data_IF_432583716058
#
_entry.id   IF_432583716058
#
_cell.length_a   1.000
_cell.length_b   1.000
_cell.length_c   1.000
_cell.angle_alpha   90.00
_cell.angle_beta   90.00
_cell.angle_gamma   90.00
#
_symmetry.space_group_name_H-M   'P 1'
#
loop_
_entity.id
_entity.type
_entity.pdbx_description
1 polymer ?
#
# COMPACT_ATOMS: atom_id res chain seq x y z
N UNK A 1 -30.84 24.45 -2.94
CA UNK A 1 -31.37 23.34 -4.34
C UNK A 1 -32.41 23.14 -4.62
N UNK A 2 -33.41 23.03 -3.83
CA UNK A 2 -35.09 22.28 -3.41
C UNK A 2 -36.02 23.51 -4.25
N UNK A 3 -35.45 24.95 -3.95
CA UNK A 3 -35.68 25.74 -4.62
C UNK A 3 -36.01 26.39 -6.30
N UNK A 4 -34.50 25.74 -6.88
CA UNK A 4 -34.26 25.76 -8.03
C UNK A 4 -34.66 24.47 -9.03
N UNK A 5 -34.63 23.39 -7.99
CA UNK A 5 -35.27 22.50 -8.83
C UNK A 5 -36.38 22.02 -8.84
N UNK A 6 -37.41 22.78 -8.48
CA UNK A 6 -38.77 22.34 -8.43
C UNK A 6 -39.59 21.44 -8.26
N UNK A 7 -40.52 20.98 -9.38
CA UNK A 7 -41.35 20.14 -9.49
C UNK A 7 -40.60 18.67 -9.89
N UNK A 8 -39.13 18.84 -10.49
CA UNK A 8 -38.00 17.58 -10.97
C UNK A 8 -37.43 17.11 -9.50
N UNK A 9 -37.57 18.22 -8.53
CA UNK A 9 -37.11 17.28 -7.02
C UNK A 9 -37.32 16.12 -6.56
N UNK A 10 -39.29 16.16 -6.52
CA UNK A 10 -39.95 15.42 -6.34
C UNK A 10 -39.18 13.50 -7.22
N UNK A 11 -39.32 14.06 -8.26
CA UNK A 11 -39.03 13.17 -9.23
C UNK A 11 -37.83 12.49 -8.95
N UNK A 12 -36.39 13.35 -8.86
CA UNK A 12 -35.45 12.82 -8.41
C UNK A 12 -34.70 12.30 -7.14
N UNK A 13 -35.82 12.90 -6.17
CA UNK A 13 -35.45 11.95 -4.72
C UNK A 13 -35.87 10.32 -5.16
N UNK A 14 -37.34 10.05 -6.30
CA UNK A 14 -37.67 8.73 -6.32
C UNK A 14 -36.75 7.59 -7.55
N UNK A 15 -35.89 8.40 -7.92
CA UNK A 15 -34.84 7.70 -8.52
C UNK A 15 -33.78 6.72 -7.98
N UNK A 16 -34.44 5.93 -8.02
CA UNK A 16 -33.29 4.26 -7.04
C UNK A 16 -31.64 4.98 -7.44
N UNK A 17 -31.47 5.21 -8.64
CA UNK A 17 -29.73 5.59 -8.85
C UNK A 17 -29.41 7.27 -8.30
N UNK A 18 -30.23 8.18 -7.65
CA UNK A 18 -29.94 8.92 -7.61
C UNK A 18 -29.58 8.89 -5.64
N UNK A 19 -30.49 7.79 -5.03
CA UNK A 19 -30.89 8.01 -3.98
C UNK A 19 -29.39 6.70 -3.78
N UNK A 20 -29.03 6.03 -4.61
CA UNK A 20 -27.71 5.34 -4.34
C UNK A 20 -26.29 5.73 -4.81
N UNK A 21 -26.33 7.05 -5.01
CA UNK A 21 -25.41 7.78 -5.47
C UNK A 21 -25.05 9.01 -4.09
N UNK A 22 -26.51 9.79 -3.83
CA UNK A 22 -26.27 10.28 -2.40
C UNK A 22 -26.13 9.51 -1.55
N UNK A 23 -26.19 8.06 -1.37
CA UNK A 23 -25.86 7.66 -0.10
C UNK A 23 -24.44 7.50 -0.15
N UNK A 24 -23.70 7.28 -1.31
CA UNK A 24 -22.45 6.48 -1.67
C UNK A 24 -21.81 8.14 -1.14
N UNK A 25 -22.19 9.30 -1.53
CA UNK A 25 -21.98 10.41 -1.15
C UNK A 25 -21.40 10.74 0.55
N UNK A 26 -22.59 10.50 0.97
CA UNK A 26 -22.93 10.97 1.94
C UNK A 26 -21.92 9.88 3.31
N UNK A 27 -21.95 8.73 2.53
CA UNK A 27 -21.56 8.11 3.61
C UNK A 27 -19.64 8.32 3.60
N UNK A 28 -19.66 8.59 2.24
CA UNK A 28 -18.12 8.94 2.15
C UNK A 28 -17.70 10.54 2.58
N UNK A 29 -18.63 11.25 2.81
CA UNK A 29 -18.18 12.93 3.45
C UNK A 29 -18.45 12.71 4.86
N UNK A 30 -19.15 11.36 5.56
CA UNK A 30 -18.94 11.19 7.22
C UNK A 30 -17.74 10.86 7.71
N UNK A 31 -17.01 9.90 6.67
CA UNK A 31 -16.41 9.16 6.53
C UNK A 31 -14.68 10.44 6.99
N UNK A 32 -14.96 11.23 6.01
CA UNK A 32 -13.79 12.45 5.70
C UNK A 32 -13.88 13.21 6.46
N UNK A 33 -15.33 13.28 7.42
CA UNK A 33 -15.71 14.59 8.44
C UNK A 33 -15.27 13.79 9.34
N UNK A 34 -15.11 12.16 9.72
CA UNK A 34 -14.50 11.87 10.90
C UNK A 34 -13.18 12.04 11.01
N UNK A 35 -12.49 11.76 9.84
CA UNK A 35 -10.70 11.91 9.73
C UNK A 35 -10.54 13.06 9.96
N UNK A 36 -11.14 14.06 9.44
CA UNK A 36 -10.47 15.59 9.58
C UNK A 36 -10.70 15.53 11.08
N UNK A 37 -12.06 15.37 11.81
CA UNK A 37 -11.99 15.76 13.12
C UNK A 37 -11.81 15.13 14.04
N UNK A 38 -11.03 13.84 13.69
CA UNK A 38 -9.56 13.20 15.11
C UNK A 38 -8.22 13.90 14.58
N UNK A 39 -8.12 14.26 13.55
CA UNK A 39 -6.86 14.87 13.37
C UNK A 39 -6.78 16.46 14.10
N UNK A 40 -7.84 16.80 13.65
CA UNK A 40 -8.29 18.22 14.15
C UNK A 40 -7.90 18.24 15.92
N UNK A 41 -8.79 17.11 16.47
CA UNK A 41 -8.59 16.69 17.96
C UNK A 41 -7.71 16.87 18.43
N UNK A 42 -6.48 15.87 17.91
CA UNK A 42 -5.52 15.35 18.13
C UNK A 42 -4.48 16.82 18.28
N UNK A 43 -4.55 17.57 17.07
CA UNK A 43 -3.93 19.24 17.29
C UNK A 43 -4.18 19.63 18.49
N UNK A 44 -5.36 19.89 19.01
CA UNK A 44 -5.80 20.70 20.20
C UNK A 44 -5.22 20.24 21.34
N UNK A 45 -5.01 18.43 21.26
CA UNK A 45 -4.52 17.88 22.59
C UNK A 45 -3.00 17.76 22.81
N UNK A 46 -2.41 18.04 21.29
CA UNK A 46 -1.41 18.45 21.44
C UNK A 46 -0.59 20.08 21.75
N UNK A 47 -1.63 20.95 21.63
CA UNK A 47 -1.57 22.54 22.01
C UNK A 47 -1.65 22.47 23.36
N UNK A 48 -0.47 23.24 24.29
CA UNK A 48 0.06 23.47 25.46
C UNK A 48 -1.38 24.64 25.56
N UNK A 49 -1.70 25.15 25.53
CA UNK A 49 -3.19 25.66 25.38
C UNK A 49 -4.47 25.26 24.46
N UNK A 50 -4.48 24.39 24.68
CA UNK A 50 -5.71 23.39 24.40
C UNK A 50 -6.98 23.48 25.21
N UNK A 51 -8.14 24.08 23.88
CA UNK A 51 -9.48 24.14 24.58
C UNK A 51 -9.77 22.56 24.32
N UNK A 52 -10.27 22.49 25.73
CA UNK A 52 -10.50 20.57 25.85
C UNK A 52 -11.96 20.08 25.50
N UNK A 53 -12.83 21.47 25.81
CA UNK A 53 -14.22 20.99 24.93
C UNK A 53 -14.33 21.23 23.89
N UNK A 54 -13.51 21.94 23.07
CA UNK A 54 -13.52 21.95 21.69
C UNK A 54 -12.73 20.65 20.68
N UNK A 55 -12.04 20.19 21.19
CA UNK A 55 -11.31 18.61 21.17
C UNK A 55 -12.17 17.28 21.24
N UNK A 56 -12.84 17.52 22.11
CA UNK A 56 -13.97 16.51 23.00
C UNK A 56 -15.32 16.54 21.81
N UNK A 57 -16.31 17.77 21.46
CA UNK A 57 -16.91 17.97 20.25
C UNK A 57 -16.88 17.62 19.24
N UNK A 58 -15.11 17.59 18.85
CA UNK A 58 -14.80 17.13 17.78
C UNK A 58 -14.65 15.41 17.81
N UNK A 59 -14.48 15.22 18.82
CA UNK A 59 -14.50 13.60 18.69
C UNK A 59 -15.64 12.69 18.67
N UNK A 60 -16.64 13.92 19.70
CA UNK A 60 -17.87 13.22 19.22
C UNK A 60 -18.54 13.55 18.09
N UNK A 61 -18.36 13.98 17.09
CA UNK A 61 -18.50 14.65 15.88
C UNK A 61 -17.97 13.62 14.91
N UNK A 62 -16.65 12.89 15.30
CA UNK A 62 -16.24 12.17 14.62
C UNK A 62 -16.79 10.62 14.64
N UNK A 63 -17.12 10.03 16.01
CA UNK A 63 -18.09 9.26 16.61
C UNK A 63 -19.20 8.78 15.84
N UNK A 64 -20.09 10.29 16.00
CA UNK A 64 -21.14 9.95 15.42
C UNK A 64 -21.36 10.20 14.19
N UNK A 65 -20.48 10.50 13.52
CA UNK A 65 -20.46 10.18 11.45
C UNK A 65 -19.89 9.25 11.49
N UNK A 66 -18.60 8.43 12.15
CA UNK A 66 -18.86 6.97 11.81
C UNK A 66 -19.89 6.21 12.23
N UNK A 67 -20.51 6.40 13.33
CA UNK A 67 -21.83 5.89 13.54
C UNK A 67 -23.04 5.45 12.25
N UNK A 68 -23.27 6.80 11.99
CA UNK A 68 -23.67 7.09 10.39
C UNK A 68 -23.62 6.46 9.22
N UNK A 69 -22.51 6.26 9.04
CA UNK A 69 -21.57 5.78 7.94
C UNK A 69 -21.77 4.56 8.24
N UNK A 70 -21.48 3.52 8.92
CA UNK A 70 -21.89 2.00 9.25
C UNK A 70 -23.37 1.85 9.24
N UNK A 71 -24.51 2.48 9.98
CA UNK A 71 -25.61 1.84 10.12
C UNK A 71 -26.25 2.29 8.02
N UNK A 72 -26.04 3.52 7.74
CA UNK A 72 -25.95 3.72 6.54
C UNK A 72 -25.90 2.39 5.82
N UNK A 73 -24.39 2.04 6.00
CA UNK A 73 -24.13 0.67 4.91
C UNK A 73 -24.44 -0.98 5.18
N UNK A 74 -25.03 -1.26 6.71
CA UNK A 74 -25.89 -1.96 7.10
C UNK A 74 -27.02 -2.22 6.49
N UNK A 75 -28.08 -0.85 6.18
CA UNK A 75 -29.00 -0.63 5.35
C UNK A 75 -29.14 -1.25 4.17
N UNK A 76 -28.17 -1.56 3.28
CA UNK A 76 -28.49 -2.42 1.96
C UNK A 76 -28.74 -3.25 2.26
N UNK A 77 -29.80 -3.63 1.56
CA UNK A 77 -30.66 -5.26 1.60
C UNK A 77 -30.04 -5.81 0.46
N UNK A 78 -30.17 -7.22 0.59
CA UNK A 78 -29.65 -7.87 -0.88
C UNK A 78 -30.32 -7.64 -2.48
N UNK A 79 -30.01 -7.34 -3.34
CA UNK A 79 -30.34 -6.66 -4.32
C UNK A 79 -30.88 -7.53 -4.72
N UNK A 80 -31.91 -7.34 -5.87
CA UNK A 80 -32.97 -8.19 -6.82
C UNK A 80 -31.62 -8.31 -8.33
N UNK A 81 -31.60 -9.97 -8.12
CA UNK A 81 -30.82 -9.92 -9.60
C UNK A 81 -31.76 -9.56 -10.90
N UNK A 82 -31.01 -8.56 -11.80
CA UNK A 82 -31.87 -8.51 -13.13
C UNK A 82 -31.31 -8.19 -14.46
N UNK A 83 -30.84 -8.65 -15.41
CA UNK A 83 -30.92 -8.53 -16.75
C UNK A 83 -29.71 -7.28 -17.00
N UNK A 84 -28.92 -7.69 -17.93
CA UNK A 84 -28.26 -7.37 -19.55
C UNK A 84 -28.76 -6.08 -19.87
N UNK A 85 -27.47 -5.29 -20.17
CA UNK A 85 -27.40 -4.07 -21.06
C UNK A 85 -26.45 -4.46 -22.11
N UNK A 86 -26.64 -3.67 -23.33
CA UNK A 86 -26.09 -3.85 -24.74
C UNK A 86 -24.73 -3.33 -25.18
N UNK A 87 -23.63 -3.79 -25.69
CA UNK A 87 -22.60 -3.17 -26.21
C UNK A 87 -22.34 -2.58 -27.12
N UNK A 88 -22.04 -0.76 -26.60
CA UNK A 88 -21.52 0.06 -27.46
C UNK A 88 -20.28 -0.05 -27.89
N UNK A 89 -20.07 -0.03 -29.28
CA UNK A 89 -18.82 0.20 -30.03
C UNK A 89 -18.56 1.27 -29.92
N UNK A 90 -17.32 1.81 -29.79
CA UNK A 90 -16.72 3.26 -29.85
C UNK A 90 -15.30 3.07 -30.77
N UNK A 91 -15.03 3.67 -31.89
CA UNK A 91 -14.12 3.49 -32.90
C UNK A 91 -13.73 4.64 -33.14
N UNK A 92 -11.97 4.43 -33.50
CA UNK A 92 -11.34 5.67 -33.94
C UNK A 92 -10.60 6.73 -32.56
N UNK A 93 -9.68 7.23 -32.83
CA UNK A 93 -8.61 7.13 -33.77
C UNK A 93 -7.15 7.31 -33.51
N UNK A 94 -6.39 6.63 -33.86
CA UNK A 94 -4.77 7.27 -33.85
C UNK A 94 -4.32 8.66 -34.08
N UNK A 95 -3.49 9.05 -33.29
CA UNK A 95 -2.46 10.27 -33.57
C UNK A 95 -1.10 10.39 -33.12
N UNK A 96 -0.42 10.32 -34.21
CA UNK A 96 1.37 10.15 -34.32
C UNK A 96 2.16 11.79 -34.02
N UNK A 97 2.58 12.10 -33.47
CA UNK A 97 3.97 13.17 -33.43
C UNK A 97 4.71 12.86 -32.69
N UNK A 98 6.13 13.04 -33.40
CA UNK A 98 7.57 13.15 -32.81
C UNK A 98 7.87 14.29 -32.69
N UNK A 99 9.41 14.04 -31.87
CA UNK A 99 10.18 15.10 -31.79
C UNK A 99 10.95 15.11 -29.66
N UNK A 100 11.54 14.67 -29.30
CA UNK A 100 13.10 14.73 -30.22
C UNK A 100 13.70 15.88 -29.24
N UNK A 101 14.26 16.08 -27.96
CA UNK A 101 15.38 17.49 -27.64
C UNK A 101 16.49 16.40 -26.69
N UNK A 102 17.19 15.88 -26.71
CA UNK A 102 18.67 15.76 -26.06
C UNK A 102 19.64 17.05 -25.70
N UNK A 103 19.71 17.12 -24.64
CA UNK A 103 20.82 18.25 -23.82
C UNK A 103 21.29 17.85 -22.11
N UNK A 104 22.14 16.74 -22.90
CA UNK A 104 23.56 17.52 -22.86
C UNK A 104 24.03 17.72 -21.02
N UNK A 105 24.96 17.17 -20.34
CA UNK A 105 25.53 16.74 -19.40
C UNK A 105 26.80 17.61 -18.91
N UNK A 106 26.50 18.67 -18.13
CA UNK A 106 27.67 18.95 -17.73
C UNK A 106 28.53 18.78 -16.65
N UNK A 107 29.68 18.30 -16.46
CA UNK A 107 31.29 17.83 -15.54
C UNK A 107 30.80 18.96 -14.24
N UNK A 108 31.17 18.52 -13.03
CA UNK A 108 31.84 19.37 -12.07
C UNK A 108 32.82 18.01 -11.31
N UNK A 109 33.81 17.66 -11.25
CA UNK A 109 34.49 17.47 -10.35
C UNK A 109 35.06 18.10 -9.21
N UNK A 110 34.96 18.06 -7.56
CA UNK A 110 35.50 18.71 -6.42
C UNK A 110 36.21 17.31 -5.40
N UNK A 111 37.20 17.35 -5.20
CA UNK A 111 37.68 16.54 -4.55
C UNK A 111 37.82 17.26 -3.09
N UNK A 112 37.22 16.95 -2.12
CA UNK A 112 37.43 16.75 -0.93
C UNK A 112 38.29 15.90 0.02
N UNK A 113 39.27 16.26 0.83
CA UNK A 113 40.26 15.50 1.45
C UNK A 113 39.34 14.81 2.60
N UNK A 114 39.55 13.50 3.01
CA UNK A 114 39.10 12.77 3.64
C UNK A 114 39.95 12.50 5.15
N UNK A 115 39.83 13.24 6.16
CA UNK A 115 40.74 12.44 7.18
C UNK A 115 39.90 11.17 8.20
N UNK A 116 40.64 10.26 8.50
CA UNK A 116 40.13 9.16 8.97
C UNK A 116 39.39 9.29 10.19
N UNK A 117 38.21 9.80 10.32
CA UNK A 117 38.28 9.72 12.06
C UNK A 117 37.19 8.06 12.08
N UNK A 118 38.30 7.38 12.57
CA UNK A 118 37.61 5.71 13.24
C UNK A 118 36.37 6.46 14.48
N UNK A 119 35.75 6.57 14.42
CA UNK A 119 34.70 6.57 15.42
C UNK A 119 33.90 5.28 15.14
N UNK A 120 34.43 4.20 16.49
CA UNK A 120 33.67 2.86 16.60
C UNK A 120 31.76 3.04 16.67
N UNK A 121 31.47 2.88 15.71
CA UNK A 121 30.49 3.21 15.12
C UNK A 121 29.84 1.75 15.33
N UNK A 122 28.97 1.34 16.95
CA UNK A 122 28.36 0.43 17.40
C UNK A 122 27.43 0.24 15.94
N UNK A 123 27.41 -0.69 15.21
CA UNK A 123 26.83 -1.16 14.09
C UNK A 123 25.66 -1.16 14.46
N UNK A 124 24.66 0.64 13.59
CA UNK A 124 23.28 0.38 13.90
C UNK A 124 22.81 -0.81 12.70
N UNK A 125 21.66 -1.81 13.30
CA UNK A 125 20.94 -2.35 12.57
C UNK A 125 20.47 -1.60 10.94
N UNK A 126 21.07 -1.32 9.88
CA UNK A 126 20.78 -0.66 8.84
C UNK A 126 19.21 -0.88 8.31
N UNK A 127 18.99 -0.55 8.94
CA UNK A 127 16.97 -0.92 9.24
C UNK A 127 16.52 0.06 9.28
N UNK A 128 15.01 0.43 8.62
CA UNK A 128 13.99 1.19 9.16
C UNK A 128 13.59 1.22 10.47
N UNK A 129 13.60 1.88 11.36
CA UNK A 129 13.10 1.20 13.14
C UNK A 129 11.86 0.59 12.17
N UNK A 130 11.56 -0.12 13.56
CA UNK A 130 9.97 -1.25 13.93
C UNK A 130 9.36 0.26 13.99
N UNK A 131 7.56 -0.37 13.78
CA UNK A 131 6.50 0.48 14.09
C UNK A 131 6.43 0.51 15.59
N UNK A 132 6.21 1.60 15.93
CA UNK A 132 6.42 1.97 18.20
C UNK A 132 5.21 1.14 18.03
N UNK A 133 3.96 1.09 17.39
CA UNK A 133 2.44 0.55 17.60
C UNK A 133 1.95 0.23 16.26
N UNK A 134 0.75 -0.68 16.60
CA UNK A 134 -0.08 -0.97 15.63
C UNK A 134 -0.97 0.35 14.88
N UNK A 135 -0.92 1.34 15.39
CA UNK A 135 -1.73 2.32 15.04
C UNK A 135 -1.15 3.34 14.32
N UNK A 136 0.51 3.43 13.95
CA UNK A 136 1.49 3.50 13.58
C UNK A 136 1.39 3.18 11.85
N UNK A 137 1.84 1.65 12.30
CA UNK A 137 0.93 0.73 11.09
C UNK A 137 0.08 0.92 10.11
N UNK A 138 -1.09 0.91 11.03
CA UNK A 138 -2.33 1.32 10.11
C UNK A 138 -2.22 2.35 9.47
N UNK A 139 -1.49 3.90 10.29
CA UNK A 139 -1.78 4.91 9.39
C UNK A 139 -0.81 4.61 8.11
N UNK A 140 0.62 4.16 8.38
CA UNK A 140 1.36 4.05 7.17
C UNK A 140 0.43 3.09 5.82
N UNK A 141 -0.39 2.11 6.44
CA UNK A 141 -1.11 1.18 5.14
C UNK A 141 -2.05 2.79 4.50
N UNK A 142 -2.75 3.32 5.27
CA UNK A 142 -4.06 3.99 4.98
C UNK A 142 -2.81 5.28 4.11
N UNK A 143 -1.98 5.63 4.24
CA UNK A 143 -0.97 6.50 3.58
C UNK A 143 -0.49 5.84 1.97
N UNK A 144 -0.33 4.66 1.80
CA UNK A 144 -0.28 3.79 0.50
C UNK A 144 -1.68 4.06 -0.33
N UNK A 145 -2.72 3.50 0.66
CA UNK A 145 -4.05 3.67 -0.07
C UNK A 145 -4.30 5.19 -0.47
N UNK A 146 -4.36 6.15 0.02
CA UNK A 146 -3.77 7.32 -0.29
C UNK A 146 -3.20 7.79 -1.79
N UNK A 147 -2.05 7.34 -1.77
CA UNK A 147 -1.22 7.86 -3.02
C UNK A 147 -1.87 6.96 -4.04
N UNK A 148 -2.02 5.22 -3.91
CA UNK A 148 -2.98 4.45 -4.77
C UNK A 148 -4.21 5.51 -5.49
N UNK A 149 -4.86 5.99 -4.54
CA UNK A 149 -6.07 6.92 -5.00
C UNK A 149 -5.42 7.83 -5.67
N UNK A 150 -4.66 8.68 -5.28
CA UNK A 150 -4.01 9.93 -6.01
C UNK A 150 -3.67 9.47 -7.35
N UNK A 151 -3.09 8.52 -7.60
CA UNK A 151 -1.91 8.05 -9.27
C UNK A 151 -3.43 7.46 -9.69
N UNK A 152 -4.44 6.59 -9.06
CA UNK A 152 -5.93 6.25 -9.94
C UNK A 152 -6.68 7.68 -10.50
N UNK A 153 -6.44 8.86 -9.94
CA UNK A 153 -7.01 10.62 -9.91
C UNK A 153 -6.17 10.84 -11.52
N UNK A 154 -5.08 10.54 -11.87
CA UNK A 154 -4.13 10.59 -12.42
C UNK A 154 -4.52 10.46 -14.30
N UNK A 155 -4.30 11.06 -15.48
CA UNK A 155 -4.50 10.68 -16.49
C UNK A 155 -3.73 9.25 -16.94
N UNK A 156 -2.47 8.73 -16.52
CA UNK A 156 -1.41 7.93 -16.46
C UNK A 156 -2.84 6.68 -15.86
N UNK A 157 -3.14 7.02 -14.84
CA UNK A 157 -3.71 5.77 -13.62
C UNK A 157 -5.38 5.43 -14.49
N UNK A 158 -5.59 6.79 -14.81
CA UNK A 158 -6.96 6.43 -15.18
C UNK A 158 -6.97 5.33 -16.74
N UNK A 159 -6.15 5.63 -17.45
CA UNK A 159 -5.94 4.79 -18.63
C UNK A 159 -5.25 3.14 -18.19
N UNK A 160 -4.54 3.32 -17.40
CA UNK A 160 -3.57 2.31 -16.88
C UNK A 160 -4.76 1.58 -16.05
N UNK A 161 -5.92 1.72 -15.27
CA UNK A 161 -6.75 1.19 -14.64
C UNK A 161 -7.66 -0.20 -15.16
N UNK A 162 -7.90 0.39 -16.53
CA UNK A 162 -8.56 -0.99 -17.49
C UNK A 162 -7.64 -1.37 -18.16
N UNK A 163 -6.42 -1.00 -18.38
CA UNK A 163 -5.45 -1.47 -19.27
C UNK A 163 -5.15 -3.11 -18.87
N UNK A 164 -5.11 -4.17 -19.81
CA UNK A 164 -4.57 -5.57 -20.02
C UNK A 164 -3.06 -5.86 -19.66
N UNK A 165 -2.26 -4.74 -19.68
CA UNK A 165 -0.71 -4.63 -19.69
C UNK A 165 -0.18 -5.90 -18.81
N UNK A 166 0.61 -7.20 -18.66
CA UNK A 166 1.01 -7.66 -17.70
C UNK A 166 1.44 -7.42 -16.20
N UNK A 167 2.44 -6.17 -16.44
CA UNK A 167 2.90 -5.92 -15.05
C UNK A 167 2.09 -5.00 -14.28
N UNK A 168 0.68 -4.12 -15.14
CA UNK A 168 -0.22 -4.04 -14.42
C UNK A 168 -1.28 -4.78 -13.90
N UNK A 169 -1.63 -5.95 -14.67
CA UNK A 169 -2.07 -7.01 -14.35
C UNK A 169 -1.45 -7.52 -12.52
N UNK A 170 -0.18 -7.88 -12.86
CA UNK A 170 0.31 -7.99 -11.33
C UNK A 170 0.59 -7.26 -10.40
N UNK A 171 0.61 -5.92 -10.35
CA UNK A 171 0.38 -4.83 -9.47
C UNK A 171 -0.72 -5.18 -9.33
N UNK A 172 -2.01 -5.08 -9.97
CA UNK A 172 -3.38 -5.65 -9.46
C UNK A 172 -3.52 -6.61 -8.53
N UNK A 173 -2.82 -7.35 -9.09
CA UNK A 173 -2.92 -8.98 -8.17
C UNK A 173 -2.41 -8.85 -6.80
N UNK A 174 -1.22 -8.14 -6.49
CA UNK A 174 -0.28 -8.10 -5.31
C UNK A 174 -1.22 -7.01 -4.99
N UNK A 175 -2.01 -6.54 -5.01
CA UNK A 175 -2.75 -5.06 -4.26
C UNK A 175 -3.54 -5.74 -3.96
N UNK A 176 -4.50 -6.73 -4.68
CA UNK A 176 -5.17 -7.53 -4.08
C UNK A 176 -5.33 -8.84 -2.70
N UNK A 177 -4.14 -8.94 -2.67
CA UNK A 177 -3.46 -9.89 -1.62
C UNK A 177 -3.28 -9.12 -0.63
N UNK A 178 -3.05 -7.68 -0.40
CA UNK A 178 -2.83 -6.93 0.83
C UNK A 178 -4.05 -7.23 2.26
N UNK A 179 -3.38 -7.82 2.92
CA UNK A 179 -4.37 -8.05 4.19
C UNK A 179 -5.08 -6.85 4.33
N UNK A 180 -6.33 -7.26 5.49
CA UNK A 180 -7.05 -5.99 6.01
C UNK A 180 -6.18 -4.62 6.54
N UNK A 181 -6.47 -3.50 6.77
CA UNK A 181 -5.24 -2.70 7.64
C UNK A 181 -5.23 -2.60 9.13
N UNK A 182 -6.33 -3.32 9.55
CA UNK A 182 -6.16 -3.69 10.98
C UNK A 182 -5.15 -4.69 11.36
N UNK A 183 -4.70 -5.51 10.32
CA UNK A 183 -3.78 -6.80 10.64
C UNK A 183 -3.96 -7.60 11.57
N UNK A 184 -4.97 -8.41 11.47
CA UNK A 184 -5.58 -9.30 13.33
C UNK A 184 -3.77 -10.38 13.27
N UNK A 185 -3.71 -10.64 12.04
CA UNK A 185 -2.81 -11.69 12.42
C UNK A 185 -0.94 -11.32 12.84
N UNK A 186 -0.87 -9.62 12.83
CA UNK A 186 0.14 -9.14 13.56
C UNK A 186 0.89 -8.48 12.15
N UNK A 187 1.90 -7.88 12.39
CA UNK A 187 2.52 -7.04 11.52
C UNK A 187 3.21 -8.13 10.36
N UNK A 188 4.01 -9.02 11.01
CA UNK A 188 4.73 -10.03 10.30
C UNK A 188 4.33 -10.91 8.77
N UNK A 189 3.47 -10.98 9.01
CA UNK A 189 2.67 -11.91 8.08
C UNK A 189 3.07 -10.60 6.96
N UNK A 190 2.46 -9.25 7.20
CA UNK A 190 1.63 -8.63 6.19
C UNK A 190 3.06 -7.75 5.49
N UNK A 191 4.01 -8.43 5.89
CA UNK A 191 5.35 -7.69 5.44
C UNK A 191 5.18 -8.32 3.99
N UNK A 192 5.37 -9.23 3.43
CA UNK A 192 5.70 -10.16 2.16
C UNK A 192 4.59 -9.20 1.36
N UNK A 193 3.10 -9.05 1.37
CA UNK A 193 2.36 -8.41 0.70
C UNK A 193 2.72 -7.43 0.21
N UNK A 194 3.03 -6.51 1.09
CA UNK A 194 3.21 -4.58 0.89
C UNK A 194 4.62 -5.10 0.14
N UNK A 195 5.20 -5.69 0.39
CA UNK A 195 6.87 -5.59 -0.62
C UNK A 195 6.61 -6.77 -2.38
N UNK A 196 5.40 -7.28 -2.18
CA UNK A 196 5.29 -8.03 -3.24
C UNK A 196 4.29 -6.39 -4.35
N UNK A 197 3.04 -5.74 -3.74
CA UNK A 197 3.19 -4.34 -4.20
C UNK A 197 4.06 -3.11 -4.68
N UNK A 198 4.81 -3.21 -3.63
CA UNK A 198 6.03 -2.62 -3.71
C UNK A 198 7.02 -2.87 -4.94
N UNK A 199 7.34 -4.25 -5.38
CA UNK A 199 8.19 -4.73 -6.37
C UNK A 199 7.38 -4.62 -7.82
N UNK A 200 5.84 -4.56 -7.61
CA UNK A 200 5.14 -4.57 -8.95
C UNK A 200 4.69 -3.17 -8.91
N UNK A 201 4.74 -2.58 -8.25
CA UNK A 201 4.79 -0.68 -8.86
C UNK A 201 6.07 0.03 -8.85
N UNK A 202 6.95 -0.97 -8.82
CA UNK A 202 8.49 -0.48 -9.55
C UNK A 202 8.66 -0.46 -10.80
N UNK A 203 8.08 -1.73 -10.84
CA UNK A 203 8.14 -2.70 -12.35
C UNK A 203 7.00 -2.13 -13.33
N UNK A 204 6.21 -1.74 -12.72
CA UNK A 204 5.54 -0.98 -13.79
C UNK A 204 5.49 0.20 -13.81
N UNK A 205 6.49 1.07 -12.80
CA UNK A 205 6.40 2.66 -12.97
C UNK A 205 8.24 3.02 -14.47
N UNK A 206 8.94 1.26 -14.19
CA UNK A 206 9.89 1.75 -15.03
C UNK A 206 9.29 1.12 -16.42
N UNK A 207 8.35 0.54 -16.61
CA UNK A 207 7.96 0.59 -18.21
C UNK A 207 7.20 1.75 -18.41
N UNK A 208 7.00 2.39 -17.69
CA UNK A 208 5.75 3.47 -18.27
C UNK A 208 7.06 4.72 -18.27
N UNK A 209 7.95 4.63 -17.82
CA UNK A 209 9.05 5.54 -18.07
C UNK A 209 9.75 5.37 -18.87
N UNK A 210 10.10 4.09 -19.26
CA UNK A 210 10.97 3.45 -20.79
C UNK A 210 9.89 4.05 -22.03
N UNK A 211 8.67 3.45 -21.54
CA UNK A 211 7.85 4.57 -22.98
C UNK A 211 7.80 5.61 -23.41
N UNK A 212 8.32 6.59 -22.17
CA UNK A 212 8.12 8.18 -22.86
C UNK A 212 6.72 8.81 -22.86
N UNK A 213 5.61 7.71 -22.55
CA UNK A 213 3.95 7.60 -23.16
C UNK A 213 3.51 9.03 -21.78
N UNK A 214 3.81 9.13 -20.30
CA UNK A 214 2.97 9.65 -19.67
C UNK A 214 3.91 11.05 -18.55
N UNK A 215 3.61 11.56 -18.57
CA UNK A 215 4.05 12.50 -18.21
C UNK A 215 4.95 12.64 -16.44
N UNK A 216 5.86 13.15 -15.96
CA UNK A 216 6.70 12.66 -14.83
C UNK A 216 5.59 12.74 -13.87
N UNK A 217 5.07 13.90 -13.44
CA UNK A 217 4.22 13.62 -12.76
C UNK A 217 2.98 13.03 -12.33
N UNK A 218 2.37 12.19 -12.96
CA UNK A 218 2.14 10.71 -12.84
C UNK A 218 2.74 9.71 -12.44
N UNK A 219 4.54 9.75 -13.15
CA UNK A 219 5.04 8.45 -12.99
C UNK A 219 5.83 8.66 -11.25
N UNK A 220 5.87 10.00 -10.69
CA UNK A 220 5.83 10.30 -10.02
C UNK A 220 5.18 10.02 -8.22
N UNK A 221 3.67 9.74 -9.00
CA UNK A 221 3.31 9.47 -7.87
C UNK A 221 2.68 7.96 -8.14
N UNK A 222 2.88 7.35 -9.17
CA UNK A 222 3.11 5.99 -8.95
C UNK A 222 4.62 5.35 -8.02
N UNK A 223 5.45 6.27 -8.52
CA UNK A 223 6.33 5.93 -7.65
C UNK A 223 6.67 5.70 -6.21
N UNK A 224 6.02 7.28 -5.51
CA UNK A 224 5.76 7.46 -4.52
C UNK A 224 4.96 6.24 -4.02
N UNK A 225 4.10 5.09 -4.60
CA UNK A 225 3.39 3.99 -3.70
C UNK A 225 4.17 2.90 -3.90
N UNK A 226 5.20 2.72 -4.83
CA UNK A 226 6.18 1.68 -4.67
C UNK A 226 7.13 2.22 -3.36
N UNK A 227 7.88 3.21 -3.43
CA UNK A 227 8.88 3.47 -2.10
C UNK A 227 8.19 3.77 -0.88
N UNK A 228 6.57 4.14 -0.82
CA UNK A 228 6.07 3.87 0.78
C UNK A 228 5.74 2.19 0.45
N UNK A 229 5.45 1.66 -0.20
CA UNK A 229 5.14 0.22 0.31
C UNK A 229 6.35 -0.53 0.95
N UNK A 230 7.04 0.28 0.20
CA UNK A 230 8.67 -0.66 0.53
C UNK A 230 8.76 -0.36 1.57
N UNK A 231 9.04 1.03 2.06
CA UNK A 231 9.17 1.52 3.39
C UNK A 231 8.46 0.46 4.36
N UNK A 232 7.24 0.82 4.31
CA UNK A 232 5.81 -0.12 4.90
C UNK A 232 6.47 -1.32 5.26
N UNK A 233 6.36 -2.12 4.02
CA UNK A 233 7.23 -3.67 4.06
C UNK A 233 8.20 -4.29 5.18
N UNK A 234 9.66 -3.23 5.10
CA UNK A 234 10.73 -3.54 5.66
C UNK A 234 10.15 -3.08 6.85
N UNK A 235 9.51 -1.93 7.45
CA UNK A 235 9.13 -1.83 9.06
C UNK A 235 8.45 -2.65 9.80
N UNK A 236 7.49 -3.11 8.39
CA UNK A 236 6.91 -4.40 9.62
C UNK A 236 7.57 -5.92 9.51
N UNK A 237 8.28 -5.57 8.70
CA UNK A 237 9.31 -6.84 9.00
C UNK A 237 10.47 -6.68 10.45
N UNK A 238 10.27 -5.32 10.23
CA UNK A 238 11.46 -5.40 11.47
C UNK A 238 10.73 -5.16 12.75
N UNK A 239 9.15 -5.18 13.18
CA UNK A 239 8.34 -5.06 13.66
C UNK A 239 8.02 -6.51 14.28
N UNK A 240 7.77 -7.89 13.38
CA UNK A 240 7.68 -8.76 13.36
C UNK A 240 8.59 -9.17 14.62
N UNK A 241 7.90 -10.59 15.40
CA UNK A 241 8.70 -10.91 16.50
C UNK A 241 9.62 -12.31 16.01
N UNK A 242 11.13 -12.15 16.24
CA UNK A 242 12.08 -12.62 15.68
C UNK A 242 10.97 -14.52 15.60
N UNK A 243 10.81 -15.12 14.78
CA UNK A 243 10.35 -16.13 14.28
C UNK A 243 11.32 -17.27 14.40
N UNK A 244 11.59 -17.85 15.84
CA UNK A 244 12.98 -18.38 16.00
C UNK A 244 13.34 -18.44 17.50
N UNK A 245 13.13 -17.67 17.97
CA UNK A 245 13.85 -17.94 19.82
C UNK A 245 12.62 -18.29 20.34
N UNK A 246 12.82 -19.82 21.14
CA UNK A 246 12.28 -20.05 22.20
C UNK A 246 12.87 -19.35 23.04
N UNK A 247 11.41 -18.84 24.03
CA UNK A 247 11.91 -17.89 25.30
C UNK A 247 13.19 -18.66 25.88
N UNK A 248 14.24 -17.48 25.95
CA UNK A 248 15.14 -17.06 26.34
C UNK A 248 14.61 -16.52 27.65
N UNK A 249 14.03 -16.56 28.66
CA UNK A 249 13.31 -15.93 29.55
C UNK A 249 14.71 -15.04 30.05
N UNK A 250 14.32 -13.42 29.94
CA UNK A 250 15.08 -12.76 30.86
C UNK A 250 16.16 -13.81 32.37
N UNK A 251 16.79 -13.83 32.68
CA UNK A 251 17.43 -14.31 33.98
C UNK A 251 17.07 -13.06 35.03
N UNK A 252 16.07 -13.82 35.28
CA UNK A 252 15.94 -13.28 36.91
C UNK A 252 17.12 -13.55 37.81
N UNK A 253 17.33 -12.83 38.63
CA UNK A 253 18.57 -13.07 39.50
C UNK A 253 17.73 -13.94 40.64
N UNK A 254 18.76 -15.53 40.46
CA UNK A 254 17.93 -16.34 41.69
C UNK A 254 19.11 -17.44 41.50
N UNK A 255 19.53 -17.19 42.89
CA UNK A 255 20.83 -17.86 43.15
C UNK A 255 21.27 -19.19 43.06
N UNK A 256 22.17 -19.30 42.95
CA UNK A 256 23.42 -20.73 43.00
C UNK A 256 22.37 -21.48 43.53
N UNK A 257 22.69 -22.88 42.71
CA UNK A 257 22.99 -24.16 43.06
C UNK A 257 23.52 -25.31 42.13
N UNK A 258 24.73 -25.09 42.01
CA UNK A 258 25.68 -26.70 41.72
C UNK A 258 24.96 -27.91 40.65
N UNK A 259 25.98 -27.79 40.03
CA UNK A 259 26.17 -29.28 38.66
C UNK A 259 26.09 -30.67 39.10
N UNK A 260 26.35 -31.84 38.43
CA UNK A 260 26.36 -31.71 36.67
C UNK A 260 25.71 -33.26 36.36
N UNK A 261 25.63 -33.48 35.11
CA UNK A 261 26.23 -34.52 34.65
C UNK A 261 25.85 -35.06 33.18
N UNK A 262 26.58 -35.32 31.99
CA UNK A 262 26.65 -35.25 30.73
C UNK A 262 25.61 -36.59 30.05
N UNK A 263 25.59 -36.36 28.58
CA UNK A 263 26.07 -37.57 27.68
C UNK A 263 25.89 -36.21 26.40
N UNK A 264 26.84 -37.07 25.97
CA UNK A 264 27.72 -36.62 24.52
C UNK A 264 26.63 -37.50 23.39
N UNK A 265 25.83 -36.73 22.53
CA UNK A 265 26.14 -37.35 21.03
C UNK A 265 26.08 -36.38 19.78
N UNK A 266 26.57 -37.01 19.03
CA UNK A 266 26.99 -36.47 17.73
C UNK A 266 26.31 -36.38 16.35
N UNK A 267 26.45 -35.92 15.24
CA UNK A 267 25.72 -35.30 14.44
C UNK A 267 25.89 -36.33 12.86
N UNK A 268 24.40 -36.87 12.14
CA UNK A 268 24.58 -37.42 11.27
C UNK A 268 25.04 -36.23 9.84
N UNK A 269 25.55 -36.91 8.84
CA UNK A 269 26.03 -36.49 7.72
C UNK A 269 25.08 -35.74 6.60
N UNK A 270 25.27 -34.91 5.57
CA UNK A 270 24.71 -34.92 4.84
C UNK A 270 24.34 -36.01 3.69
N UNK A 271 23.24 -36.07 2.86
CA UNK A 271 22.89 -36.95 1.75
C UNK A 271 22.70 -36.50 0.61
N UNK A 272 23.59 -37.05 -0.67
CA UNK A 272 23.70 -36.33 -1.71
C UNK A 272 22.88 -36.13 -2.74
N UNK A 273 23.03 -34.91 -3.63
CA UNK A 273 22.86 -34.35 -4.86
C UNK A 273 22.10 -35.60 -5.89
N UNK A 274 21.22 -35.41 -6.20
CA UNK A 274 20.35 -35.67 -7.50
C UNK A 274 20.26 -34.70 -8.78
N UNK A 275 21.37 -35.18 -9.71
CA UNK A 275 21.17 -34.09 -11.31
C UNK A 275 20.10 -34.41 -11.86
N UNK A 276 19.52 -34.04 -12.38
CA UNK A 276 18.43 -33.68 -13.77
C UNK A 276 19.51 -34.07 -14.76
N UNK A 277 18.25 -35.25 -15.78
CA UNK A 277 19.19 -35.89 -17.12
C UNK A 277 18.95 -35.04 -18.31
N UNK A 278 20.21 -35.02 -18.89
CA UNK A 278 20.32 -34.07 -20.30
C UNK A 278 18.30 -34.13 -21.37
N UNK A 279 18.70 -33.08 -21.67
CA UNK A 279 17.32 -33.10 -22.72
C UNK A 279 17.86 -33.64 -24.35
N UNK A 280 16.52 -33.87 -25.25
CA UNK A 280 17.19 -35.07 -25.84
C UNK A 280 17.23 -34.10 -27.79
N UNK A 281 17.91 -34.28 -28.72
CA UNK A 281 18.36 -33.66 -29.33
C UNK A 281 17.20 -33.40 -30.61
N UNK A 282 17.84 -32.23 -31.03
CA UNK A 282 16.93 -31.66 -32.32
C UNK A 282 16.85 -32.03 -33.92
N UNK A 283 16.16 -32.98 -34.03
CA UNK A 283 16.10 -33.63 -35.54
C UNK A 283 16.02 -32.24 -36.50
N UNK A 284 16.74 -32.14 -37.82
CA UNK A 284 16.97 -31.18 -38.33
C UNK A 284 15.02 -31.24 -39.46
N UNK A 285 14.91 -29.99 -40.07
CA UNK A 285 13.74 -29.73 -40.91
C UNK A 285 14.25 -30.07 -42.31
N UNK A 286 13.98 -31.02 -43.00
CA UNK A 286 14.26 -30.80 -44.52
C UNK A 286 13.20 -30.18 -45.09
N UNK A 287 13.58 -29.00 -45.53
CA UNK A 287 12.62 -28.81 -46.77
C UNK A 287 12.49 -29.48 -47.91
N UNK A 288 11.09 -29.17 -48.57
CA UNK A 288 11.16 -29.55 -50.24
C UNK A 288 10.23 -28.28 -50.50
#
# INVERSE_FOLDING_TARGET
MKGRAGEYWNSFREDVRFETFWKTVSIRACEKIAEIAISAADRIHRSTAGDLPTADALLTLSNTSLAYSTAARESVAPAPQTKEQPKVQQTVGTQQMAAGTTVQQADQPHQATVEPQQVHQAQRPEGPPPYASQAEAVQATHEIVRHFRAWCETPMGQELVHGDHPRLVAFRDAWKELPPADMPNGPGPAAAPYGNVAASARSLWREAAASGRFADADLTVLRAIADTARAHSQRLGATAPPVGGAATAAPSRQAAATMPTAAQQAPPRPRAATAPPPAPASSPRISA
#
